data_IF_153597993608
#
_entry.id   IF_153597993608
#
_cell.length_a   1.000
_cell.length_b   1.000
_cell.length_c   1.000
_cell.angle_alpha   90.00
_cell.angle_beta   90.00
_cell.angle_gamma   90.00
#
_symmetry.space_group_name_H-M   'P 1'
#
loop_
_entity.id
_entity.type
_entity.pdbx_description
1 polymer ?
#
# COMPACT_ATOMS: atom_id res chain seq x y z
N UNK A 1 24.04 1.99 13.55
CA UNK A 1 23.28 0.97 14.50
C UNK A 1 22.99 0.09 13.38
N UNK A 2 22.80 -1.26 14.13
CA UNK A 2 22.32 -2.60 12.98
C UNK A 2 21.35 -2.68 14.03
N UNK A 3 20.18 -2.68 12.60
CA UNK A 3 18.64 -3.03 13.99
C UNK A 3 18.40 -4.35 13.68
N UNK A 4 17.54 -5.11 14.67
CA UNK A 4 16.99 -6.74 14.20
C UNK A 4 15.32 -6.17 13.81
N UNK A 5 14.90 -7.22 13.54
CA UNK A 5 13.48 -7.68 13.39
C UNK A 5 12.51 -7.13 14.27
N UNK A 6 13.29 -7.43 15.59
CA UNK A 6 12.67 -7.67 17.28
C UNK A 6 12.52 -6.25 17.32
N UNK A 7 13.66 -4.97 16.93
CA UNK A 7 13.26 -3.92 17.52
C UNK A 7 12.34 -3.33 16.69
N UNK A 8 11.21 -3.71 15.72
CA UNK A 8 10.25 -3.69 15.29
C UNK A 8 8.78 -4.11 16.10
N UNK A 9 8.91 -4.82 17.12
CA UNK A 9 7.68 -6.07 17.58
C UNK A 9 7.43 -5.31 18.57
N UNK A 10 6.13 -5.78 18.55
CA UNK A 10 4.83 -5.02 19.61
C UNK A 10 4.04 -6.07 19.94
N UNK A 11 3.13 -6.55 21.10
CA UNK A 11 1.84 -7.04 21.15
C UNK A 11 0.87 -6.56 20.68
N UNK A 12 0.22 -6.52 19.52
CA UNK A 12 -1.02 -6.26 19.15
C UNK A 12 -2.23 -6.69 19.52
N UNK A 13 -3.52 -6.77 20.41
CA UNK A 13 -4.45 -7.01 20.78
C UNK A 13 -5.31 -7.79 19.25
N UNK A 14 -5.68 -9.14 19.00
CA UNK A 14 -6.57 -9.48 17.88
C UNK A 14 -7.51 -8.23 17.67
N UNK A 15 -8.64 -8.13 18.87
CA UNK A 15 -9.44 -7.18 19.01
C UNK A 15 -9.59 -5.88 18.08
N UNK A 16 -8.25 -5.43 17.99
CA UNK A 16 -7.86 -3.86 17.53
C UNK A 16 -7.19 -4.52 15.99
N UNK A 17 -7.53 -5.46 15.32
CA UNK A 17 -7.32 -5.90 13.84
C UNK A 17 -8.95 -4.94 13.62
N UNK A 18 -8.98 -4.17 12.33
CA UNK A 18 -10.72 -3.90 11.53
C UNK A 18 -10.57 -4.94 10.73
N UNK A 19 -11.67 -5.31 10.55
CA UNK A 19 -12.09 -6.41 9.63
C UNK A 19 -13.22 -6.04 8.75
N UNK A 20 -13.61 -4.07 8.78
CA UNK A 20 -14.60 -3.17 8.30
C UNK A 20 -13.74 -1.79 8.52
N UNK A 21 -14.47 -0.95 7.32
CA UNK A 21 -14.07 1.01 7.45
C UNK A 21 -14.79 1.52 8.48
N UNK A 22 -14.60 2.63 8.95
CA UNK A 22 -15.84 3.29 9.61
C UNK A 22 -16.72 3.63 8.44
N UNK A 23 -17.65 3.99 9.15
CA UNK A 23 -19.53 4.68 8.47
C UNK A 23 -19.59 5.42 9.22
N UNK A 24 -19.37 6.98 8.26
CA UNK A 24 -18.63 7.10 7.14
C UNK A 24 -17.22 7.26 7.17
N UNK A 25 -16.19 6.84 6.23
CA UNK A 25 -14.99 6.28 6.29
C UNK A 25 -14.06 7.30 6.84
N UNK A 26 -14.32 9.27 7.28
CA UNK A 26 -13.57 9.66 7.77
C UNK A 26 -14.01 10.04 9.25
N UNK A 27 -14.58 8.90 9.43
CA UNK A 27 -15.08 9.04 10.92
C UNK A 27 -14.41 7.83 11.76
N UNK A 28 -13.04 7.87 11.11
CA UNK A 28 -11.70 7.05 11.52
C UNK A 28 -11.47 7.58 12.82
N UNK A 29 -10.58 7.29 13.67
CA UNK A 29 -9.96 7.99 14.22
C UNK A 29 -8.58 8.47 13.82
N UNK A 30 -7.84 9.50 14.01
CA UNK A 30 -6.61 10.62 13.41
C UNK A 30 -5.59 10.73 14.72
N UNK A 31 -4.48 9.97 14.96
CA UNK A 31 -3.22 10.08 15.62
C UNK A 31 -2.75 11.28 14.95
N UNK A 32 -2.56 12.36 15.76
CA UNK A 32 -1.92 13.51 15.26
C UNK A 32 -0.24 13.45 15.71
N UNK A 33 0.80 13.45 15.40
CA UNK A 33 2.00 13.54 16.09
C UNK A 33 3.16 14.54 15.47
N UNK A 34 3.24 15.03 16.23
CA UNK A 34 4.24 16.19 15.89
C UNK A 34 5.78 15.92 16.06
N UNK A 35 6.55 15.93 15.42
CA UNK A 35 8.15 15.65 15.47
C UNK A 35 8.86 16.56 16.05
N UNK A 36 8.41 17.78 16.14
CA UNK A 36 9.37 19.03 16.47
C UNK A 36 9.38 19.36 18.34
N UNK A 37 7.67 18.94 18.29
CA UNK A 37 7.62 18.68 19.66
C UNK A 37 6.92 17.75 20.58
N UNK A 38 7.52 16.56 20.13
CA UNK A 38 6.63 15.15 20.22
C UNK A 38 5.26 14.95 20.87
N UNK A 39 4.82 15.84 20.49
CA UNK A 39 3.13 15.92 21.15
C UNK A 39 2.27 14.66 20.39
N UNK A 40 1.85 14.09 20.67
CA UNK A 40 0.31 13.29 20.40
C UNK A 40 -1.06 13.60 20.93
N UNK A 41 -1.86 13.97 19.54
CA UNK A 41 -2.95 14.69 19.63
C UNK A 41 -4.44 13.60 19.25
N UNK A 42 -5.06 13.51 19.63
CA UNK A 42 -6.09 12.35 19.24
C UNK A 42 -7.41 13.60 18.85
N UNK A 43 -7.80 12.62 17.55
CA UNK A 43 -8.42 13.39 16.42
C UNK A 43 -9.25 12.85 15.86
N UNK A 44 -10.39 13.21 14.91
CA UNK A 44 -11.31 12.16 13.89
C UNK A 44 -10.32 12.58 12.14
N UNK A 45 -10.71 11.48 11.57
CA UNK A 45 -9.98 12.14 10.26
C UNK A 45 -10.96 12.95 9.23
N UNK A 46 -12.24 13.43 10.07
CA UNK A 46 -13.04 14.33 8.92
C UNK A 46 -12.38 15.93 9.50
N UNK A 47 -11.48 16.06 10.54
CA UNK A 47 -10.84 17.17 10.73
C UNK A 47 -9.71 17.32 9.99
N UNK A 48 -9.40 16.77 9.42
CA UNK A 48 -7.99 16.43 8.37
C UNK A 48 -7.95 18.23 7.73
N UNK A 49 -8.48 18.46 6.96
CA UNK A 49 -8.55 19.67 6.48
C UNK A 49 -8.02 21.35 7.59
N UNK A 50 -8.06 21.05 8.57
CA UNK A 50 -7.69 22.02 9.69
C UNK A 50 -6.58 21.21 10.15
N UNK A 51 -6.19 20.39 10.07
CA UNK A 51 -4.87 20.22 10.39
C UNK A 51 -3.46 19.51 9.68
N UNK A 52 -4.10 20.33 8.46
CA UNK A 52 -3.06 20.57 7.01
C UNK A 52 -2.43 21.72 7.44
N UNK A 53 -0.72 21.84 6.88
CA UNK A 53 -0.47 23.08 6.98
C UNK A 53 -0.92 23.46 5.67
N UNK A 54 -1.38 24.68 5.77
CA UNK A 54 -1.77 25.64 4.71
C UNK A 54 -0.97 25.41 3.39
N UNK A 55 -0.04 25.52 3.20
CA UNK A 55 0.79 25.36 2.14
C UNK A 55 1.21 24.30 1.61
N UNK A 56 0.78 23.29 1.94
CA UNK A 56 1.00 21.74 2.07
C UNK A 56 0.38 20.94 0.83
N UNK A 57 0.89 20.11 -0.38
CA UNK A 57 0.46 19.60 -1.56
C UNK A 57 0.42 18.33 -0.94
N UNK A 58 -1.06 17.39 -1.22
CA UNK A 58 -1.22 16.14 -0.50
C UNK A 58 -0.89 15.13 -1.76
N UNK A 59 -0.71 14.62 -1.41
CA UNK A 59 -0.09 13.89 -2.76
C UNK A 59 -0.27 12.03 -2.65
N UNK A 60 -1.20 11.18 -3.62
CA UNK A 60 -2.44 10.55 -3.54
C UNK A 60 -1.82 9.24 -3.93
N UNK A 61 -1.41 8.05 -3.99
CA UNK A 61 -1.65 6.73 -4.98
C UNK A 61 -2.96 6.82 -5.73
N UNK A 62 -3.10 6.85 -7.03
CA UNK A 62 -4.44 7.05 -7.37
C UNK A 62 -4.83 5.01 -8.04
N UNK A 63 -3.33 4.89 -8.02
CA UNK A 63 -3.82 3.07 -7.74
C UNK A 63 -5.65 2.17 -7.74
N UNK A 64 -5.71 1.83 -8.77
CA UNK A 64 -7.08 0.92 -8.76
C UNK A 64 -6.79 -0.50 -8.25
N UNK A 65 -7.72 -1.42 -7.50
CA UNK A 65 -6.87 -2.97 -7.26
C UNK A 65 -8.27 -3.93 -8.16
N UNK A 66 -7.06 -4.59 -8.80
CA UNK A 66 -7.37 -5.09 -9.56
C UNK A 66 -8.49 -6.80 -9.07
N UNK A 67 -9.01 -7.21 -9.84
CA UNK A 67 -9.80 -8.64 -9.70
C UNK A 67 -8.92 -9.71 -9.74
N UNK A 68 -7.68 -9.71 -9.56
CA UNK A 68 -6.51 -10.88 -9.83
C UNK A 68 -6.60 -12.45 -8.79
N UNK A 69 -8.21 -12.29 -8.12
CA UNK A 69 -8.28 -13.58 -7.14
C UNK A 69 -9.14 -14.25 -7.88
N UNK A 70 -8.83 -15.34 -8.82
CA UNK A 70 -9.78 -16.61 -9.24
C UNK A 70 -10.00 -17.17 -8.49
N UNK A 71 -11.35 -17.71 -7.24
CA UNK A 71 -11.95 -18.46 -7.11
C UNK A 71 -13.15 -19.35 -7.68
N UNK A 72 -12.41 -20.86 -7.39
CA UNK A 72 -13.11 -22.41 -7.97
C UNK A 72 -13.83 -22.95 -6.81
N UNK A 73 -14.59 -24.26 -6.99
CA UNK A 73 -15.06 -24.71 -6.17
C UNK A 73 -15.70 -24.55 -5.04
N UNK A 74 -16.18 -23.36 -4.77
CA UNK A 74 -16.77 -22.70 -3.50
C UNK A 74 -15.22 -22.13 -2.68
N UNK A 75 -14.41 -21.48 -3.51
CA UNK A 75 -12.87 -21.11 -2.59
C UNK A 75 -11.83 -22.50 -2.65
N UNK A 76 -12.11 -23.59 -2.81
CA UNK A 76 -11.20 -25.16 -2.59
C UNK A 76 -9.89 -24.59 -3.33
N UNK A 77 -10.45 -24.05 -4.72
CA UNK A 77 -9.15 -24.08 -5.70
C UNK A 77 -9.34 -22.69 -5.91
N UNK A 78 -7.82 -22.22 -6.13
CA UNK A 78 -7.67 -20.53 -6.15
C UNK A 78 -6.42 -20.46 -6.86
N UNK A 79 -6.66 -19.57 -7.94
CA UNK A 79 -5.61 -18.84 -8.67
C UNK A 79 -4.94 -17.32 -8.00
N UNK A 80 -4.14 -17.06 -7.68
CA UNK A 80 -4.11 -15.65 -7.40
C UNK A 80 -2.97 -15.00 -8.88
N UNK A 81 -3.39 -14.25 -9.61
CA UNK A 81 -2.51 -13.66 -11.03
C UNK A 81 -2.05 -12.72 -10.19
N UNK A 82 -0.78 -12.36 -10.22
CA UNK A 82 0.75 -11.60 -10.15
C UNK A 82 0.91 -11.17 -11.27
N UNK A 83 0.79 -11.26 -12.79
CA UNK A 83 1.28 -10.88 -13.51
C UNK A 83 0.55 -11.84 -14.50
N UNK A 84 0.27 -10.62 -15.93
CA UNK A 84 -0.40 -10.94 -17.14
C UNK A 84 0.83 -11.28 -18.27
N UNK A 85 1.25 -12.17 -18.63
CA UNK A 85 2.17 -12.54 -19.54
C UNK A 85 1.52 -12.01 -20.89
N UNK A 86 0.60 -12.52 -21.38
CA UNK A 86 -0.31 -12.49 -22.96
C UNK A 86 -1.61 -12.82 -21.99
N UNK A 87 -2.69 -12.57 -22.92
CA UNK A 87 -4.47 -12.95 -22.42
C UNK A 87 -4.55 -14.37 -22.16
N UNK A 88 -3.50 -15.24 -22.45
CA UNK A 88 -3.82 -16.48 -22.15
C UNK A 88 -2.90 -17.01 -21.55
N UNK A 89 -1.98 -16.30 -20.64
CA UNK A 89 -0.67 -16.98 -20.11
C UNK A 89 -0.29 -15.76 -18.75
N UNK A 90 -0.42 -16.21 -17.71
CA UNK A 90 -0.38 -16.25 -15.98
C UNK A 90 0.43 -16.12 -15.61
N UNK A 91 1.57 -15.46 -14.52
CA UNK A 91 2.21 -15.92 -13.46
C UNK A 91 1.32 -15.88 -12.07
N UNK A 92 1.04 -17.22 -11.45
CA UNK A 92 0.06 -17.04 -10.29
C UNK A 92 0.61 -17.52 -9.43
N UNK A 93 0.34 -17.83 -8.18
CA UNK A 93 -0.01 -18.17 -6.82
C UNK A 93 -1.23 -19.41 -7.06
N UNK A 94 -0.98 -20.47 -6.26
CA UNK A 94 -2.47 -21.41 -6.71
C UNK A 94 -2.24 -22.12 -5.16
N UNK A 95 -3.70 -22.38 -5.03
CA UNK A 95 -4.01 -22.81 -3.81
C UNK A 95 -5.08 -24.07 -4.29
N UNK A 96 -5.08 -25.58 -4.06
CA UNK A 96 -3.81 -26.14 -3.31
C UNK A 96 -2.81 -26.53 -4.30
N UNK A 97 -1.75 -25.93 -4.07
CA UNK A 97 -0.18 -26.15 -4.45
C UNK A 97 0.05 -27.44 -5.45
N UNK A 98 -0.56 -28.94 -4.54
CA UNK A 98 -0.66 -30.46 -4.87
C UNK A 98 -1.44 -30.47 -6.52
N UNK A 99 -2.35 -29.77 -6.53
CA UNK A 99 -3.57 -30.04 -7.53
C UNK A 99 -2.62 -29.26 -8.72
N UNK A 100 -1.58 -28.02 -8.70
CA UNK A 100 -0.86 -27.59 -9.58
C UNK A 100 0.89 -28.47 -9.93
N UNK A 101 0.64 -29.12 -10.68
CA UNK A 101 1.99 -30.01 -10.75
C UNK A 101 2.34 -29.57 -12.18
N UNK A 102 3.34 -29.30 -12.61
CA UNK A 102 4.29 -28.98 -14.01
C UNK A 102 3.94 -30.09 -15.07
N UNK A 103 3.26 -29.54 -16.16
CA UNK A 103 2.97 -30.32 -17.29
C UNK A 103 1.32 -30.66 -17.23
N UNK A 104 1.02 -30.61 -15.85
CA UNK A 104 -0.92 -30.70 -15.34
C UNK A 104 -1.68 -29.89 -16.25
N UNK A 105 -2.73 -30.30 -16.63
CA UNK A 105 -4.06 -29.93 -16.59
C UNK A 105 -4.94 -29.99 -16.01
N UNK A 106 -5.33 -28.66 -14.99
CA UNK A 106 -6.18 -28.54 -14.04
C UNK A 106 -7.09 -28.07 -14.29
N UNK A 107 -8.87 -28.94 -14.51
CA UNK A 107 -10.00 -28.67 -14.18
C UNK A 107 -10.77 -27.69 -13.33
N UNK A 108 -10.94 -26.20 -13.87
CA UNK A 108 -10.95 -25.12 -13.03
C UNK A 108 -12.92 -25.19 -12.88
N UNK A 109 -14.05 -24.91 -14.02
CA UNK A 109 -15.00 -25.45 -13.90
C UNK A 109 -15.05 -25.61 -15.54
N UNK A 110 -16.70 -26.20 -15.86
CA UNK A 110 -16.53 -27.00 -17.22
C UNK A 110 -16.14 -26.11 -18.47
N UNK A 111 -15.43 -26.61 -19.15
CA UNK A 111 -14.87 -26.19 -20.14
C UNK A 111 -13.84 -25.41 -20.41
N UNK A 112 -13.48 -24.97 -18.88
CA UNK A 112 -12.37 -24.04 -17.94
C UNK A 112 -11.62 -25.24 -17.31
N UNK A 113 -10.11 -24.54 -18.17
CA UNK A 113 -8.72 -25.30 -17.29
C UNK A 113 -7.81 -24.53 -17.46
N UNK A 114 -6.67 -24.84 -16.85
CA UNK A 114 -5.36 -23.99 -16.68
C UNK A 114 -4.37 -25.34 -17.05
N UNK A 115 -3.06 -24.83 -17.50
CA UNK A 115 -1.97 -26.00 -17.78
C UNK A 115 -0.94 -25.43 -17.44
N UNK A 116 -0.24 -26.15 -16.40
CA UNK A 116 1.00 -25.67 -15.62
C UNK A 116 2.17 -25.79 -16.52
N UNK A 117 2.58 -24.62 -17.22
CA UNK A 117 4.03 -24.92 -17.99
C UNK A 117 5.17 -25.11 -16.90
N UNK A 118 5.45 -23.87 -15.80
CA UNK A 118 6.55 -24.13 -15.21
C UNK A 118 6.44 -23.71 -13.51
N UNK A 119 7.30 -24.35 -12.55
CA UNK A 119 7.04 -23.49 -11.53
C UNK A 119 8.57 -23.26 -10.90
N UNK A 120 8.58 -21.94 -10.49
CA UNK A 120 9.66 -21.14 -9.87
C UNK A 120 10.32 -21.62 -9.06
N UNK A 121 11.14 -21.54 -7.83
CA UNK A 121 12.02 -22.03 -6.57
C UNK A 121 11.15 -21.55 -5.79
N UNK A 122 10.65 -20.63 -5.53
CA UNK A 122 9.76 -20.09 -4.66
C UNK A 122 8.45 -19.95 -4.29
N UNK A 123 7.50 -21.16 -5.66
CA UNK A 123 6.74 -21.72 -5.99
C UNK A 123 5.75 -21.32 -6.95
N UNK A 124 5.88 -19.99 -7.39
CA UNK A 124 4.99 -19.43 -8.60
C UNK A 124 4.83 -20.06 -9.74
N UNK A 125 3.45 -20.00 -10.43
CA UNK A 125 3.32 -21.31 -11.34
C UNK A 125 2.98 -20.15 -12.61
N UNK A 126 3.97 -20.51 -13.97
CA UNK A 126 3.05 -20.32 -15.01
C UNK A 126 2.08 -20.78 -15.57
N UNK A 127 0.63 -20.38 -15.72
CA UNK A 127 0.01 -21.40 -16.14
C UNK A 127 -0.44 -20.91 -17.29
N UNK A 128 -1.05 -21.67 -18.82
CA UNK A 128 -1.75 -21.56 -19.63
C UNK A 128 -3.29 -21.67 -19.45
N UNK A 129 -3.75 -20.70 -19.50
CA UNK A 129 -5.06 -20.45 -19.46
C UNK A 129 -6.45 -20.85 -20.79
N UNK A 130 -7.15 -21.68 -20.90
CA UNK A 130 -8.15 -22.47 -21.79
C UNK A 130 -8.83 -21.01 -22.57
N UNK A 131 -9.30 -19.95 -21.97
CA UNK A 131 -9.90 -19.04 -22.30
C UNK A 131 -9.13 -17.70 -22.04
N UNK A 132 -8.78 -16.31 -23.20
CA UNK A 132 -8.32 -14.91 -22.24
C UNK A 132 -8.50 -15.03 -21.39
N UNK A 133 -7.85 -14.69 -19.95
CA UNK A 133 -8.43 -13.73 -18.71
C UNK A 133 -9.49 -13.11 -18.28
N UNK A 134 -9.38 -11.62 -19.95
CA UNK A 134 -10.64 -11.00 -20.49
C UNK A 134 -12.13 -11.73 -21.15
N UNK A 135 -11.55 -12.96 -20.60
CA UNK A 135 -13.16 -13.77 -20.99
C UNK A 135 -14.03 -13.51 -20.18
N UNK A 136 -15.35 -13.50 -20.74
CA UNK A 136 -16.66 -13.47 -19.44
C UNK A 136 -17.03 -14.54 -19.02
N UNK A 137 -16.02 -15.76 -19.58
CA UNK A 137 -16.17 -16.96 -18.55
C UNK A 137 -14.98 -17.00 -17.16
N UNK A 138 -14.60 -16.11 -17.10
CA UNK A 138 -13.77 -15.64 -16.01
C UNK A 138 -14.50 -14.83 -14.81
N UNK A 139 -15.62 -13.94 -15.40
CA UNK A 139 -16.22 -12.89 -14.50
C UNK A 139 -16.50 -13.66 -13.01
N UNK A 140 -17.26 -14.46 -13.07
CA UNK A 140 -18.19 -15.08 -11.90
C UNK A 140 -17.25 -15.52 -10.41
N UNK A 141 -16.07 -15.90 -11.09
CA UNK A 141 -14.43 -16.11 -10.75
C UNK A 141 -13.70 -15.28 -9.93
N UNK A 142 -13.68 -14.01 -10.53
CA UNK A 142 -13.08 -12.98 -10.49
C UNK A 142 -13.21 -12.30 -8.53
N UNK A 143 -11.75 -11.87 -8.07
CA UNK A 143 -12.30 -11.25 -6.85
C UNK A 143 -11.60 -10.68 -6.24
N UNK A 144 -12.17 -9.36 -5.54
CA UNK A 144 -11.08 -8.25 -4.78
C UNK A 144 -10.58 -9.13 -4.11
N UNK A 145 -8.59 -8.76 -4.15
CA UNK A 145 -7.45 -9.66 -3.61
C UNK A 145 -7.90 -8.97 -1.93
N UNK A 146 -8.61 -9.09 -1.36
CA UNK A 146 -8.51 -8.66 0.13
C UNK A 146 -7.41 -9.07 1.07
N UNK A 147 -6.55 -8.50 1.89
CA UNK A 147 -5.61 -8.54 2.74
C UNK A 147 -6.07 -10.34 3.86
N UNK A 148 -4.82 -10.94 3.85
CA UNK A 148 -5.16 -12.56 4.89
C UNK A 148 -5.72 -12.41 5.93
N UNK A 149 -6.21 -11.13 6.36
CA UNK A 149 -6.37 -11.31 8.44
C UNK A 149 -7.76 -10.22 8.23
N UNK A 150 -8.28 -10.33 6.77
CA UNK A 150 -9.43 -9.61 6.37
C UNK A 150 -10.49 -10.74 6.00
N UNK A 151 -11.50 -10.87 6.85
CA UNK A 151 -12.36 -12.16 6.17
C UNK A 151 -12.83 -12.33 4.55
N UNK A 152 -13.02 -12.64 4.33
CA UNK A 152 -13.22 -12.75 2.78
C UNK A 152 -15.14 -12.39 2.80
N UNK A 153 -15.13 -11.53 2.37
CA UNK A 153 -16.51 -10.78 2.35
C UNK A 153 -17.01 -9.36 0.65
N UNK A 154 -17.57 -10.47 -0.06
CA UNK A 154 -17.53 -9.48 -1.37
C UNK A 154 -18.13 -8.40 -1.20
N UNK A 155 -18.87 -7.76 -0.46
CA UNK A 155 -19.74 -6.65 0.07
C UNK A 155 -18.13 -5.34 0.17
N UNK A 156 -17.44 -6.02 0.81
CA UNK A 156 -16.03 -5.25 1.26
C UNK A 156 -15.04 -5.02 -0.15
N UNK A 157 -15.42 -6.21 -1.64
CA UNK A 157 -14.61 -5.07 -2.67
C UNK A 157 -14.45 -3.63 -3.31
N UNK A 158 -15.87 -3.23 -2.98
CA UNK A 158 -15.89 -1.64 -3.10
C UNK A 158 -15.41 -0.91 -1.99
N UNK A 159 -15.40 -1.35 -1.16
CA UNK A 159 -15.13 -0.69 0.35
C UNK A 159 -13.68 -0.66 0.19
N UNK A 160 -12.73 -1.45 -0.49
CA UNK A 160 -11.52 -1.57 -0.35
C UNK A 160 -10.70 -1.08 -1.85
N UNK A 161 -11.01 0.23 -2.06
CA UNK A 161 -11.22 1.17 -2.89
C UNK A 161 -10.95 2.26 -2.97
N UNK A 162 -10.39 3.07 -3.08
CA UNK A 162 -10.10 4.72 -3.40
C UNK A 162 -11.05 5.64 -3.68
N UNK A 163 -12.05 6.59 -2.94
CA UNK A 163 -13.07 6.97 -4.33
C UNK A 163 -12.40 7.85 -5.42
N UNK A 164 -10.74 8.28 -5.46
CA UNK A 164 -9.68 8.69 -6.25
C UNK A 164 -9.35 7.28 -7.37
N UNK A 165 -9.38 6.23 -7.07
CA UNK A 165 -8.70 4.79 -7.92
C UNK A 165 -9.07 4.81 -9.45
N UNK A 166 -7.93 5.19 -10.10
CA UNK A 166 -7.89 5.03 -11.76
C UNK A 166 -7.33 4.11 -12.47
N UNK A 167 -6.32 3.82 -11.97
CA UNK A 167 -4.95 3.19 -12.87
C UNK A 167 -5.18 1.76 -12.20
N UNK A 168 -5.99 0.60 -12.73
CA UNK A 168 -5.38 -0.55 -12.73
C UNK A 168 -4.53 -1.48 -12.84
N UNK A 169 -3.99 -2.64 -11.92
CA UNK A 169 -2.72 -3.28 -11.85
C UNK A 169 -2.32 -3.01 -10.16
N UNK A 170 -2.96 -3.00 -9.57
CA UNK A 170 -2.54 -2.72 -8.06
C UNK A 170 -3.30 -4.06 -7.67
N UNK A 171 -2.36 -5.14 -6.43
CA UNK A 171 -2.78 -6.11 -6.30
C UNK A 171 -3.44 -5.86 -4.66
N UNK A 172 -3.22 -4.72 -3.92
CA UNK A 172 -3.98 -3.76 -2.97
C UNK A 172 -4.14 -2.65 -3.07
N UNK A 173 -5.11 -1.99 -1.86
CA UNK A 173 -5.22 -0.68 -1.87
C UNK A 173 -4.23 0.28 -1.45
N UNK A 174 -4.25 1.25 -1.53
CA UNK A 174 -2.87 2.27 -1.05
C UNK A 174 -4.15 2.43 0.33
N UNK A 175 -4.12 1.95 1.33
CA UNK A 175 -5.00 2.17 2.52
C UNK A 175 -4.93 3.27 3.14
N UNK A 176 -4.48 3.87 3.63
CA UNK A 176 -4.39 5.47 3.95
C UNK A 176 -5.44 6.57 3.61
N UNK A 177 -5.39 6.40 1.74
CA UNK A 177 -6.38 6.73 1.06
C UNK A 177 -7.71 6.23 1.25
N UNK A 178 -8.47 4.93 1.85
CA UNK A 178 -9.06 4.82 1.90
C UNK A 178 -10.21 5.68 3.17
N UNK A 179 -10.00 6.69 3.47
CA UNK A 179 -10.20 7.46 4.87
C UNK A 179 -10.80 8.53 4.11
N UNK A 180 -10.70 8.48 3.07
CA UNK A 180 -11.30 10.01 2.16
C UNK A 180 -12.61 9.89 1.83
N UNK A 181 -13.37 10.54 1.80
CA UNK A 181 -15.06 11.18 1.41
C UNK A 181 -14.62 12.41 0.48
N UNK A 182 -15.78 12.41 -0.69
CA UNK A 182 -15.96 13.06 -1.10
C UNK A 182 -16.03 14.59 -0.94
N UNK A 183 -16.66 14.61 0.49
CA UNK A 183 -17.04 15.61 0.77
C UNK A 183 -16.11 16.43 1.77
N UNK A 184 -14.76 15.04 2.32
CA UNK A 184 -13.64 16.04 2.93
C UNK A 184 -12.88 16.26 1.45
N UNK A 185 -12.77 15.66 0.94
CA UNK A 185 -11.69 16.30 -0.34
C UNK A 185 -12.12 17.38 -0.68
N UNK A 186 -13.59 17.96 -1.47
CA UNK A 186 -13.96 19.22 -1.44
C UNK A 186 -13.77 20.26 -0.34
N UNK A 187 -14.10 20.18 0.96
CA UNK A 187 -13.40 20.94 1.87
C UNK A 187 -11.97 21.18 2.57
N UNK A 188 -10.64 19.94 2.15
CA UNK A 188 -9.43 20.51 1.61
C UNK A 188 -9.21 21.38 0.13
N UNK A 189 -10.02 21.04 -0.56
CA UNK A 189 -9.90 22.14 -2.19
C UNK A 189 -10.10 22.91 -1.38
N UNK A 190 -11.30 23.71 -1.14
CA UNK A 190 -12.07 24.77 -0.56
C UNK A 190 -10.70 25.57 0.26
N UNK A 191 -10.39 24.82 1.22
CA UNK A 191 -9.27 25.21 2.14
C UNK A 191 -7.56 26.26 1.34
N UNK A 192 -7.70 25.67 0.06
CA UNK A 192 -6.80 25.99 -1.15
C UNK A 192 -5.85 25.15 -1.03
N UNK A 193 -5.87 23.88 -0.41
CA UNK A 193 -4.85 22.50 -0.27
C UNK A 193 -4.53 22.13 -1.47
N UNK A 194 -3.33 21.82 -2.54
CA UNK A 194 -3.76 21.34 -3.71
C UNK A 194 -3.10 19.60 -3.26
N UNK A 195 -3.85 18.97 -4.43
CA UNK A 195 -3.94 17.57 -4.00
C UNK A 195 -3.60 17.22 -5.40
N UNK A 196 -2.01 15.87 -6.02
CA UNK A 196 -1.80 15.71 -6.43
C UNK A 196 -1.49 14.38 -6.49
N UNK A 197 -1.88 13.61 -7.73
CA UNK A 197 -1.89 12.19 -8.11
C UNK A 197 -0.87 11.30 -8.47
N UNK A 198 -0.39 10.07 -8.22
CA UNK A 198 0.85 9.55 -8.88
C UNK A 198 0.29 8.01 -8.82
N UNK A 199 0.81 7.25 -9.46
CA UNK A 199 0.52 5.52 -9.61
C UNK A 199 1.57 5.15 -8.63
N UNK A 200 1.67 4.01 -7.81
CA UNK A 200 2.03 2.95 -7.40
C UNK A 200 1.23 1.68 -7.31
N UNK A 201 1.23 0.94 -8.26
CA UNK A 201 0.47 -0.86 -8.47
C UNK A 201 1.58 -1.64 -7.32
N UNK A 202 0.83 -1.44 -6.18
CA UNK A 202 1.42 -2.48 -4.81
C UNK A 202 0.95 -4.30 -5.23
N UNK A 203 2.26 -4.58 -5.13
CA UNK A 203 2.88 -6.06 -5.41
C UNK A 203 2.29 -6.60 -3.89
N UNK A 204 1.74 -7.88 -4.32
CA UNK A 204 2.01 -8.81 -2.91
C UNK A 204 3.04 -9.01 -1.97
N UNK A 205 3.98 -8.63 -2.18
CA UNK A 205 5.10 -8.12 -1.09
C UNK A 205 5.00 -7.69 -0.08
N UNK A 206 4.06 -6.27 -0.26
CA UNK A 206 3.86 -5.50 0.70
C UNK A 206 2.82 -6.04 1.99
N UNK A 207 2.54 -6.85 1.82
CA UNK A 207 1.65 -8.19 2.69
C UNK A 207 2.94 -9.12 3.72
N UNK A 208 4.00 -9.00 2.83
CA UNK A 208 5.10 -10.81 2.96
C UNK A 208 5.84 -10.01 4.15
N UNK A 209 5.61 -10.83 5.33
CA UNK A 209 6.82 -10.83 6.92
C UNK A 209 7.90 -11.03 6.09
N UNK A 210 8.61 -9.57 7.17
CA UNK A 210 10.16 -9.72 6.73
C UNK A 210 10.89 -11.14 7.80
N UNK A 211 11.39 -12.14 7.18
CA UNK A 211 11.80 -13.29 7.29
C UNK A 211 13.16 -12.94 7.85
N UNK A 212 13.82 -12.09 7.64
CA UNK A 212 15.29 -11.57 7.92
C UNK A 212 15.55 -11.73 9.59
N UNK A 213 16.27 -11.94 10.16
CA UNK A 213 16.65 -11.56 11.32
C UNK A 213 17.51 -10.03 11.32
N UNK A 214 18.36 -9.41 10.92
CA UNK A 214 18.93 -8.86 10.31
C UNK A 214 18.32 -7.70 9.17
N UNK A 215 17.11 -6.82 9.35
CA UNK A 215 16.73 -6.16 8.42
C UNK A 215 17.43 -5.49 7.13
N UNK A 216 18.57 -5.53 7.24
CA UNK A 216 19.61 -4.90 5.67
C UNK A 216 19.57 -6.09 5.29
N UNK A 217 19.29 -7.49 5.43
CA UNK A 217 18.96 -8.90 4.37
C UNK A 217 17.92 -8.54 3.85
N UNK A 218 16.63 -8.06 4.04
CA UNK A 218 15.56 -8.20 3.44
C UNK A 218 15.70 -7.47 2.05
N UNK A 219 15.47 -8.42 1.45
CA UNK A 219 15.10 -7.68 -0.20
C UNK A 219 14.09 -7.47 -0.92
N UNK A 220 13.33 -5.89 -0.95
CA UNK A 220 12.02 -5.53 -1.57
C UNK A 220 12.35 -5.85 -1.90
N UNK A 221 10.27 -6.15 -2.83
CA UNK A 221 9.95 -6.25 -4.14
C UNK A 221 10.25 -5.07 -4.80
N UNK A 222 10.05 -5.17 -6.64
CA UNK A 222 9.95 -4.43 -7.12
C UNK A 222 8.74 -3.93 -7.85
N UNK A 223 8.36 -2.53 -7.31
CA UNK A 223 6.82 -1.92 -7.83
C UNK A 223 7.17 -0.91 -9.03
N UNK A 224 6.38 -0.97 -9.62
CA UNK A 224 5.96 0.15 -11.04
C UNK A 224 5.17 1.25 -10.65
N UNK A 225 6.17 2.13 -10.67
CA UNK A 225 5.20 3.36 -10.52
C UNK A 225 5.39 4.46 -11.77
N UNK A 226 4.47 5.69 -11.85
CA UNK A 226 4.27 6.59 -12.76
C UNK A 226 4.07 8.01 -12.12
N UNK A 227 5.06 8.97 -12.58
CA UNK A 227 5.13 10.37 -12.06
C UNK A 227 4.64 11.19 -12.89
N UNK A 228 2.90 11.70 -13.12
CA UNK A 228 2.52 12.52 -14.41
C UNK A 228 3.87 13.91 -14.51
N UNK A 229 3.96 14.37 -15.89
CA UNK A 229 5.11 15.45 -15.67
C UNK A 229 4.36 16.54 -15.32
N UNK A 230 3.05 17.24 -15.67
CA UNK A 230 2.84 17.93 -14.49
C UNK A 230 2.32 18.50 -13.29
N UNK A 231 2.36 16.86 -12.39
CA UNK A 231 2.65 16.93 -10.97
C UNK A 231 3.65 17.44 -10.68
N UNK A 232 4.77 16.05 -11.38
CA UNK A 232 6.37 16.57 -11.13
C UNK A 232 6.63 18.23 -10.91
N UNK A 233 6.11 18.94 -12.20
CA UNK A 233 6.27 20.43 -12.04
C UNK A 233 5.77 20.89 -10.85
N UNK A 234 4.91 20.51 -10.45
CA UNK A 234 3.99 21.43 -9.28
C UNK A 234 5.03 21.34 -7.98
N UNK A 235 5.38 20.13 -7.91
CA UNK A 235 6.19 19.56 -6.62
C UNK A 235 7.19 20.05 -6.67
N UNK A 236 8.28 20.43 -7.68
CA UNK A 236 8.93 21.22 -7.52
C UNK A 236 9.17 22.09 -7.26
N UNK A 237 7.52 23.33 -7.47
CA UNK A 237 7.36 24.54 -6.44
C UNK A 237 6.61 24.27 -5.51
N UNK A 238 6.16 23.19 -4.66
CA UNK A 238 5.66 22.95 -3.82
C UNK A 238 6.59 23.01 -2.28
N UNK A 239 6.48 23.73 -1.21
CA UNK A 239 7.33 24.03 0.12
C UNK A 239 7.10 22.83 0.60
N UNK A 240 6.03 22.44 0.75
CA UNK A 240 5.70 21.13 1.97
C UNK A 240 4.96 20.17 1.30
N UNK A 241 4.83 19.51 1.40
CA UNK A 241 4.58 17.90 0.65
C UNK A 241 4.14 16.84 2.03
N UNK A 242 2.68 16.42 1.76
CA UNK A 242 2.30 15.69 2.76
C UNK A 242 1.79 14.19 2.09
N UNK A 243 2.63 13.29 2.24
CA UNK A 243 2.73 11.77 1.20
C UNK A 243 1.41 10.88 1.93
N UNK A 244 0.55 10.81 1.06
CA UNK A 244 -0.91 9.78 1.72
C UNK A 244 -0.77 8.75 0.96
N UNK A 245 -0.27 7.61 2.55
CA UNK A 245 0.64 6.10 2.17
C UNK A 245 2.13 6.16 2.28
N UNK A 246 2.49 5.12 2.66
CA UNK A 246 3.59 4.47 2.51
C UNK A 246 4.24 3.99 0.93
N UNK A 247 3.12 3.92 0.07
CA UNK A 247 3.28 3.86 -1.62
C UNK A 247 3.69 5.01 -1.92
N UNK A 248 3.01 6.70 -1.76
CA UNK A 248 3.01 7.49 -2.18
C UNK A 248 4.83 8.32 -1.60
N UNK A 249 4.84 7.41 -0.69
CA UNK A 249 6.70 8.21 0.28
C UNK A 249 7.25 7.26 -0.97
N UNK A 250 7.11 6.10 -1.32
CA UNK A 250 8.25 5.27 -1.37
C UNK A 250 8.77 6.15 -3.24
N UNK A 251 7.19 6.53 -3.84
CA UNK A 251 7.59 6.86 -4.97
C UNK A 251 8.33 8.38 -4.93
N UNK A 252 8.13 8.82 -3.90
CA UNK A 252 8.96 10.23 -3.78
C UNK A 252 9.76 10.77 -4.01
N UNK A 253 10.47 9.39 -2.56
CA UNK A 253 11.95 9.56 -1.87
C UNK A 253 12.48 8.85 -3.26
N UNK A 254 12.09 7.70 -4.02
CA UNK A 254 12.87 7.15 -4.92
C UNK A 254 13.07 8.09 -6.13
N UNK A 255 12.11 9.13 -6.34
CA UNK A 255 12.11 9.88 -7.71
C UNK A 255 12.60 10.74 -7.12
N UNK A 256 13.46 11.28 -6.20
CA UNK A 256 14.14 12.56 -5.63
C UNK A 256 15.65 11.89 -5.25
N UNK A 257 15.46 10.58 -5.44
CA UNK A 257 16.93 10.20 -4.65
C UNK A 257 17.74 9.93 -6.79
N UNK A 258 16.42 9.66 -7.56
CA UNK A 258 17.19 9.62 -9.15
C UNK A 258 17.63 11.31 -9.44
N UNK A 259 17.11 12.00 -8.76
CA UNK A 259 16.94 13.48 -9.72
C UNK A 259 18.32 14.15 -8.79
N UNK A 260 19.11 13.97 -7.69
CA UNK A 260 19.88 14.63 -7.05
C UNK A 260 21.30 14.62 -7.85
N UNK A 261 21.50 16.39 -8.10
CA UNK A 261 22.99 16.56 -8.90
C UNK A 261 23.55 17.04 -7.21
N UNK A 262 24.32 16.10 -6.87
CA UNK A 262 25.51 16.54 -5.71
C UNK A 262 25.79 17.72 -5.61
N UNK A 263 26.00 18.02 -6.53
CA UNK A 263 26.55 19.60 -6.79
C UNK A 263 26.10 21.07 -6.29
N UNK A 264 24.60 21.06 -6.45
CA UNK A 264 23.71 22.29 -6.47
C UNK A 264 23.00 22.54 -4.95
N UNK A 265 23.25 21.68 -4.39
CA UNK A 265 22.67 22.06 -2.78
C UNK A 265 21.19 22.08 -2.64
N UNK A 266 20.49 21.11 -2.80
CA UNK A 266 19.10 21.49 -1.83
C UNK A 266 17.80 22.41 -2.37
N UNK A 267 17.66 22.03 -3.68
CA UNK A 267 15.98 22.02 -3.54
C UNK A 267 15.62 20.67 -4.58
N UNK A 268 14.74 20.47 -4.32
CA UNK A 268 13.80 19.12 -4.24
C UNK A 268 13.56 19.62 -5.89
N UNK A 269 13.95 18.36 -6.62
CA UNK A 269 13.72 17.85 -7.80
C UNK A 269 13.08 16.49 -8.03
N UNK A 270 11.62 16.89 -8.98
CA UNK A 270 11.72 15.34 -9.33
C UNK A 270 11.10 15.62 -10.66
N UNK A 271 11.50 14.12 -11.09
CA UNK A 271 11.55 13.95 -12.35
C UNK A 271 10.35 12.98 -12.95
N UNK A 272 9.67 13.22 -13.52
CA UNK A 272 8.50 12.81 -14.24
C UNK A 272 8.92 11.25 -15.37
N UNK A 273 7.84 10.66 -15.02
CA UNK A 273 8.07 8.96 -15.87
C UNK A 273 7.63 8.24 -15.47
N UNK A 274 7.55 6.90 -16.19
CA UNK A 274 7.54 5.46 -15.53
C UNK A 274 8.77 4.84 -14.75
N UNK A 275 8.59 4.43 -14.02
CA UNK A 275 9.79 3.66 -13.54
C UNK A 275 9.25 2.56 -12.52
N UNK A 276 10.46 1.85 -11.78
CA UNK A 276 10.06 1.20 -10.76
C UNK A 276 10.74 1.19 -9.40
N UNK A 277 10.51 0.67 -8.41
CA UNK A 277 11.02 1.42 -7.12
C UNK A 277 11.61 -0.45 -6.21
N UNK A 278 12.10 -0.26 -5.56
CA UNK A 278 12.52 -1.75 -4.15
C UNK A 278 13.14 -1.00 -3.25
N UNK A 279 12.55 0.23 -3.23
CA UNK A 279 13.03 1.20 -1.89
C UNK A 279 12.66 0.96 -0.61
N UNK A 280 14.24 0.72 0.22
CA UNK A 280 13.84 0.09 1.91
C UNK A 280 14.01 1.10 2.80
N UNK A 281 13.13 1.66 3.10
CA UNK A 281 13.40 2.94 4.06
C UNK A 281 13.19 2.33 5.30
N UNK A 282 14.01 2.27 6.21
CA UNK A 282 14.44 1.76 7.55
C UNK A 282 14.75 3.09 7.94
N UNK A 283 15.52 2.65 9.64
CA UNK A 283 15.83 3.84 10.75
C UNK A 283 17.37 4.41 10.39
N UNK A 284 17.26 5.48 10.28
CA UNK A 284 18.73 6.47 9.93
C UNK A 284 18.83 6.40 8.29
N UNK A 285 17.32 6.59 7.51
CA UNK A 285 16.80 7.28 6.43
C UNK A 285 16.27 8.59 5.88
N UNK A 286 17.24 9.33 5.74
CA UNK A 286 16.64 10.84 5.64
C UNK A 286 15.89 10.92 4.25
N UNK A 287 14.93 11.32 4.96
CA UNK A 287 13.77 12.11 3.74
C UNK A 287 13.94 13.28 3.19
N UNK A 288 13.76 13.04 2.28
CA UNK A 288 14.24 14.37 1.04
C UNK A 288 13.16 14.73 0.16
N UNK A 289 11.96 14.06 0.46
CA UNK A 289 10.95 14.06 -0.59
C UNK A 289 9.88 14.45 0.79
N UNK A 290 9.45 14.23 1.43
CA UNK A 290 8.14 13.95 2.12
C UNK A 290 8.12 14.64 3.48
N UNK A 291 7.56 15.71 3.61
CA UNK A 291 7.56 16.59 5.13
C UNK A 291 6.71 16.11 5.92
N UNK A 292 5.56 15.24 5.48
CA UNK A 292 4.75 14.69 6.46
C UNK A 292 3.80 13.35 5.69
N UNK A 293 3.49 13.02 6.61
CA UNK A 293 2.87 11.72 6.18
C UNK A 293 1.69 11.20 6.94
N UNK A 294 0.47 11.13 6.24
CA UNK A 294 -0.72 10.31 6.39
C UNK A 294 -0.87 8.89 6.11
N UNK A 295 -1.05 7.62 7.30
CA UNK A 295 -0.30 6.44 7.44
C UNK A 295 -1.65 5.40 8.07
N UNK A 296 -1.67 4.49 7.55
CA UNK A 296 -2.65 3.61 8.82
C UNK A 296 -0.92 2.97 9.85
N UNK A 297 -1.55 2.11 10.91
CA UNK A 297 -1.42 1.57 11.91
C UNK A 297 -1.08 0.19 11.12
N UNK A 298 0.21 0.36 11.22
CA UNK A 298 0.79 -1.34 10.72
C UNK A 298 1.11 -2.57 11.19
N UNK A 299 1.25 -3.64 11.09
CA UNK A 299 1.67 -4.82 11.16
C UNK A 299 3.46 -4.91 12.04
N UNK A 300 3.48 -5.90 13.28
CA UNK A 300 4.45 -5.83 13.73
C UNK A 300 5.52 -6.16 12.97
N UNK A 301 6.84 -6.31 13.09
CA UNK A 301 7.88 -6.74 12.21
C UNK A 301 7.50 -6.22 10.47
N UNK A 302 6.94 -5.43 9.91
CA UNK A 302 6.44 -4.92 8.77
C UNK A 302 7.48 -4.20 8.36
N UNK A 303 8.14 -4.28 7.04
CA UNK A 303 8.82 -3.20 6.34
C UNK A 303 7.99 -1.44 6.45
N UNK A 304 6.75 -1.63 6.70
CA UNK A 304 5.78 -0.42 6.79
C UNK A 304 6.03 0.47 7.95
N UNK A 305 6.26 -0.69 9.12
CA UNK A 305 6.61 0.31 10.26
C UNK A 305 8.03 0.48 10.72
N UNK A 306 8.82 -0.29 9.72
CA UNK A 306 10.38 0.35 9.38
C UNK A 306 10.17 1.80 8.70
N UNK A 307 9.24 2.05 7.69
CA UNK A 307 9.36 3.36 7.41
C UNK A 307 9.19 4.19 7.98
N UNK A 308 8.01 3.85 8.85
CA UNK A 308 7.61 5.13 10.10
C UNK A 308 8.42 5.08 11.18
N UNK A 309 8.89 4.28 11.63
CA UNK A 309 10.04 3.96 12.62
C UNK A 309 11.40 5.16 12.04
N UNK A 310 11.86 4.77 10.86
CA UNK A 310 12.32 6.08 10.27
C UNK A 310 12.19 7.26 10.27
N UNK A 311 10.55 7.65 9.82
CA UNK A 311 10.22 9.03 9.96
C UNK A 311 10.15 9.72 11.27
N UNK A 312 9.86 9.17 12.37
CA UNK A 312 9.38 9.83 13.61
C UNK A 312 10.68 8.92 14.69
N UNK A 313 11.68 8.32 14.31
CA UNK A 313 12.52 7.74 15.21
C UNK A 313 11.77 6.24 16.00
N UNK A 314 13.07 4.98 15.91
CA UNK A 314 12.57 4.14 16.63
C UNK A 314 11.96 3.95 18.14
N UNK A 315 11.93 4.75 18.88
CA UNK A 315 11.73 5.44 20.17
C UNK A 315 9.86 5.82 20.17
N UNK A 316 9.91 7.00 19.22
CA UNK A 316 8.99 7.65 19.35
C UNK A 316 7.52 6.61 18.96
N UNK A 317 8.02 5.78 17.53
CA UNK A 317 7.29 4.95 16.89
C UNK A 317 6.40 3.81 17.68
N UNK A 318 7.75 3.49 18.93
CA UNK A 318 6.75 2.46 19.95
C UNK A 318 6.10 3.52 21.02
N UNK A 319 6.03 4.74 21.54
CA UNK A 319 5.75 5.46 21.96
C UNK A 319 4.50 5.61 21.43
N UNK A 320 3.90 6.12 20.05
CA UNK A 320 3.09 6.19 19.15
C UNK A 320 2.03 5.12 18.83
N UNK A 321 2.68 4.10 18.71
CA UNK A 321 2.16 2.70 18.86
C UNK A 321 1.20 1.86 20.59
N UNK A 322 2.02 2.12 21.44
CA UNK A 322 1.68 2.35 22.65
C UNK A 322 0.50 2.91 22.96
N UNK A 323 0.41 3.96 23.02
CA UNK A 323 -0.43 5.02 22.68
C UNK A 323 -1.67 4.54 22.04
N UNK A 324 -1.56 4.45 20.62
CA UNK A 324 -2.83 3.70 19.98
C UNK A 324 -2.91 3.16 20.28
N UNK A 325 -2.61 1.69 20.63
CA UNK A 325 -3.08 0.66 21.26
C UNK A 325 -4.23 0.70 23.14
N UNK A 326 -3.50 1.82 23.93
CA UNK A 326 -4.34 2.38 25.33
C UNK A 326 -5.55 2.75 24.88
N UNK A 327 -5.35 3.92 23.67
CA UNK A 327 -6.71 4.18 23.26
C UNK A 327 -7.61 3.89 21.99
N UNK A 328 -7.34 2.64 22.38
CA UNK A 328 -7.98 1.65 21.37
C UNK A 328 -8.52 2.56 19.82
N UNK A 329 -7.38 2.14 19.34
CA UNK A 329 -7.21 2.47 17.76
C UNK A 329 -7.54 1.24 16.95
N UNK A 330 -8.00 1.19 15.79
CA UNK A 330 -8.04 0.35 14.77
C UNK A 330 -6.61 0.19 13.95
N UNK A 331 -6.28 -1.16 13.45
CA UNK A 331 -5.33 -1.58 12.97
C UNK A 331 -5.66 -2.01 11.56
N UNK A 332 -4.45 -1.89 10.86
CA UNK A 332 -4.54 -2.47 9.36
C UNK A 332 -5.29 -1.60 8.63
N UNK A 333 -5.67 -2.29 7.39
CA UNK A 333 -6.33 -1.78 6.30
C UNK A 333 -7.71 -0.60 6.36
N UNK A 334 -7.96 -1.10 6.99
CA UNK A 334 -9.88 -0.87 7.60
C UNK A 334 -9.38 -0.22 9.09
N UNK A 335 -8.22 -0.10 9.45
CA UNK A 335 -8.55 0.81 10.46
C UNK A 335 -8.09 2.08 10.97
N UNK A 336 -7.43 2.93 11.64
CA UNK A 336 -7.69 4.17 11.76
C UNK A 336 -6.21 4.67 11.61
N UNK A 337 -5.85 6.07 11.44
CA UNK A 337 -5.02 6.63 10.80
C UNK A 337 -4.30 7.13 11.46
N UNK A 338 -3.17 7.69 11.51
CA UNK A 338 -1.87 8.56 12.09
C UNK A 338 -1.39 9.76 11.18
N UNK A 339 -1.33 10.92 11.03
CA UNK A 339 -0.82 12.05 10.43
C UNK A 339 0.83 12.31 11.41
N UNK A 340 1.46 12.33 10.51
CA UNK A 340 3.45 12.82 10.84
C UNK A 340 3.85 13.49 10.33
N UNK A 341 3.66 14.43 11.30
CA UNK A 341 4.53 16.03 10.83
C UNK A 341 5.74 16.47 11.68
#
# INVERSE_FOLDING_TARGET
>A
MSFGIHDFDFHLPERLIAQQPAHPRDHAKLLVYDRATQHIQDCFFYELDSLLEADTTLVLNNSRVEKCRLLFEGGKTEIFVLDTIDPYHVQAMVRPGKKFKKGKRVLLAPDLYAEVLSITEDGLRTLKLSHSLDDAVFEPFKHTPLPPYIAQNEALSEEYQTIYAKDEGSKAAPTAGLHFTPELMQRIADSGISVEELTLHVGMGTFAPVKTERIQEHIMHEERYFLPEEVAERLNNTPHITAVGTTSVRVLESVVALSMDVESGANRKFEAGSGSTDIFITPGYHYQAVDALITNFHLPKSTLLMLVAAFVGLEEMHRIYAHAIASEYRFYSFGDAMLLR
#
